data_IF_165425708910
#
_entry.id   IF_165425708910
#
_cell.length_a   1.000
_cell.length_b   1.000
_cell.length_c   1.000
_cell.angle_alpha   90.00
_cell.angle_beta   90.00
_cell.angle_gamma   90.00
#
_symmetry.space_group_name_H-M   'P 1'
#
loop_
_entity.id
_entity.type
_entity.pdbx_description
1 polymer ?
#
# COMPACT_ATOMS: atom_id res chain seq x y z
N UNK A 1 10.38 -27.17 -6.02
CA UNK A 1 9.86 -26.17 -4.73
C UNK A 1 8.77 -25.50 -4.97
N UNK A 2 7.63 -25.27 -4.36
CA UNK A 2 6.69 -24.45 -4.50
C UNK A 2 7.19 -23.18 -3.80
N UNK A 3 7.25 -21.89 -4.80
CA UNK A 3 7.58 -20.53 -4.21
C UNK A 3 6.62 -20.35 -3.73
N UNK A 4 6.69 -19.71 -2.21
CA UNK A 4 5.84 -18.74 -1.41
C UNK A 4 5.50 -17.43 -1.47
N UNK A 5 3.89 -17.32 -1.79
CA UNK A 5 3.22 -16.51 -1.93
C UNK A 5 3.22 -15.43 -0.97
N UNK A 6 3.58 -14.22 -1.04
CA UNK A 6 3.36 -13.16 0.01
C UNK A 6 2.77 -11.69 -1.10
N UNK A 7 1.97 -11.37 -1.34
CA UNK A 7 1.23 -10.68 -2.15
C UNK A 7 0.39 -9.52 -0.66
N UNK A 8 0.17 -8.51 -2.06
CA UNK A 8 0.01 -7.22 -0.91
C UNK A 8 -1.10 -6.33 -1.60
N UNK A 9 -1.98 -5.83 -0.92
CA UNK A 9 -3.16 -5.52 -1.28
C UNK A 9 -3.46 -3.53 -0.56
N UNK A 10 -3.12 -2.80 -1.88
CA UNK A 10 -3.78 -1.27 -1.37
C UNK A 10 -4.77 -0.98 -1.87
N UNK A 11 -4.92 -0.02 -1.32
CA UNK A 11 -6.37 1.43 -1.87
C UNK A 11 -5.98 1.90 -3.23
N UNK A 12 -4.60 2.38 -3.36
CA UNK A 12 -4.13 2.98 -4.38
C UNK A 12 -2.73 3.02 -4.08
N UNK A 13 -2.10 2.88 -5.46
CA UNK A 13 -0.63 2.93 -5.95
C UNK A 13 -0.73 4.23 -6.81
N UNK A 14 0.21 5.23 -6.14
CA UNK A 14 -0.02 7.10 -6.63
C UNK A 14 1.31 7.09 -6.07
N UNK A 15 2.16 8.21 -7.25
CA UNK A 15 3.56 8.68 -6.98
C UNK A 15 3.99 9.80 -5.53
N UNK A 16 4.49 8.81 -4.80
CA UNK A 16 4.85 9.77 -3.89
C UNK A 16 3.74 9.27 -2.54
N UNK A 17 3.50 8.76 -3.04
CA UNK A 17 2.21 8.64 -1.73
C UNK A 17 3.04 7.43 -0.41
N UNK A 18 2.67 7.36 0.86
CA UNK A 18 3.55 6.93 1.81
C UNK A 18 3.05 5.45 1.25
N UNK A 19 2.30 5.04 1.66
CA UNK A 19 1.56 3.70 1.43
C UNK A 19 2.12 2.76 0.74
N UNK A 20 2.02 3.12 -1.01
CA UNK A 20 2.81 2.46 -1.92
C UNK A 20 4.17 2.97 -2.24
N UNK A 21 5.09 3.85 -0.97
CA UNK A 21 6.28 3.52 -1.06
C UNK A 21 7.04 2.48 -0.14
N UNK A 22 6.34 2.10 0.72
CA UNK A 22 5.58 0.98 1.73
C UNK A 22 5.86 -0.19 1.03
N UNK A 23 4.75 -0.34 0.33
CA UNK A 23 4.40 -1.71 -0.18
C UNK A 23 5.45 -1.90 -1.32
N UNK A 24 6.28 -0.81 -2.05
CA UNK A 24 7.13 -1.35 -2.79
C UNK A 24 8.44 -1.74 -2.51
N UNK A 25 8.89 -0.99 -1.34
CA UNK A 25 10.08 -1.38 -0.62
C UNK A 25 9.67 -2.86 -0.20
N UNK A 26 8.81 -3.23 0.70
CA UNK A 26 8.28 -4.47 1.06
C UNK A 26 8.47 -5.28 -0.17
N UNK A 27 7.53 -5.06 -1.48
CA UNK A 27 7.82 -6.24 -2.46
C UNK A 27 9.28 -6.76 -2.80
N UNK A 28 9.67 -5.52 -2.92
CA UNK A 28 11.64 -5.83 -3.01
C UNK A 28 11.94 -6.69 -2.51
N UNK A 29 11.89 -6.51 -0.96
CA UNK A 29 12.13 -7.33 0.14
C UNK A 29 12.31 -8.58 -0.12
N UNK A 30 10.52 -9.24 -0.27
CA UNK A 30 10.36 -9.98 -0.70
C UNK A 30 10.54 -10.78 -1.77
N UNK A 31 10.39 -10.32 -2.94
CA UNK A 31 11.56 -10.71 -3.79
C UNK A 31 12.85 -11.41 -4.08
N UNK A 32 13.66 -10.38 -3.33
CA UNK A 32 15.15 -10.76 -2.99
C UNK A 32 15.06 -12.10 -2.13
N UNK A 33 14.03 -12.13 -1.30
CA UNK A 33 14.05 -13.41 -0.07
C UNK A 33 13.91 -14.35 -1.21
N UNK A 34 13.43 -14.38 -2.37
CA UNK A 34 12.92 -15.63 -2.86
C UNK A 34 11.23 -15.28 -3.25
N UNK A 35 10.31 -14.98 -2.65
CA UNK A 35 9.05 -15.44 -2.74
C UNK A 35 8.77 -14.52 -4.30
N UNK A 36 7.52 -15.12 -4.30
CA UNK A 36 6.52 -14.38 -5.58
C UNK A 36 5.52 -13.45 -4.70
N UNK A 37 5.77 -12.09 -5.42
CA UNK A 37 4.85 -10.92 -4.26
C UNK A 37 4.82 -10.01 -5.35
N UNK A 38 3.40 -9.34 -5.74
CA UNK A 38 2.83 -8.70 -6.17
C UNK A 38 1.91 -7.70 -5.39
N UNK A 39 1.89 -6.35 -6.19
CA UNK A 39 0.99 -5.82 -5.35
C UNK A 39 -0.23 -5.66 -6.30
N UNK A 40 -1.36 -5.59 -5.41
CA UNK A 40 -3.01 -5.61 -6.14
C UNK A 40 -3.56 -4.43 -5.80
N UNK A 41 -3.69 -3.63 -6.83
CA UNK A 41 -4.27 -2.02 -5.87
C UNK A 41 -5.51 -1.92 -6.86
N UNK A 42 -6.71 -1.16 -6.30
CA UNK A 42 -8.06 -0.61 -6.47
C UNK A 42 -8.04 0.30 -7.37
N UNK A 43 -7.24 1.24 -7.39
CA UNK A 43 -6.62 2.57 -8.25
C UNK A 43 -4.83 2.37 -8.64
N UNK A 44 -4.19 2.71 -9.66
CA UNK A 44 -3.00 2.72 -9.68
C UNK A 44 -3.31 4.07 -10.60
N UNK A 45 -2.37 4.88 -10.57
CA UNK A 45 -2.07 6.29 -11.33
C UNK A 45 -1.35 5.65 -12.74
N UNK A 46 -1.57 6.02 -13.85
CA UNK A 46 -1.15 5.72 -15.24
C UNK A 46 0.68 5.08 -15.21
N UNK A 47 0.91 6.20 -14.72
CA UNK A 47 2.98 5.90 -14.52
C UNK A 47 3.61 5.12 -13.48
N UNK A 48 2.48 4.20 -12.50
CA UNK A 48 2.71 3.22 -11.24
C UNK A 48 2.03 1.60 -12.49
N UNK A 49 1.59 2.18 -13.38
CA UNK A 49 0.35 0.83 -13.75
C UNK A 49 1.11 -0.69 -13.77
N UNK A 50 2.81 -0.29 -13.90
CA UNK A 50 3.44 -1.55 -14.22
C UNK A 50 3.97 -2.36 -13.04
N UNK A 51 3.56 -1.55 -12.10
CA UNK A 51 4.15 -2.09 -10.55
C UNK A 51 3.17 -2.70 -9.89
N UNK A 52 1.82 -2.67 -10.17
CA UNK A 52 0.76 -3.34 -9.86
C UNK A 52 -0.15 -3.92 -10.92
N UNK A 53 -1.03 -5.16 -9.92
CA UNK A 53 -2.49 -5.76 -10.75
C UNK A 53 -3.27 -5.14 -10.04
N UNK A 54 -4.64 -5.14 -11.34
CA UNK A 54 -5.89 -4.85 -10.55
C UNK A 54 -6.40 -5.55 -9.66
N UNK A 55 -6.86 -4.93 -8.66
CA UNK A 55 -7.77 -5.50 -7.36
C UNK A 55 -7.93 -6.89 -7.23
N UNK A 56 -9.25 -6.93 -8.47
CA UNK A 56 -10.24 -7.74 -8.91
C UNK A 56 -9.29 -9.09 -9.52
N UNK A 57 -7.92 -9.27 -9.81
CA UNK A 57 -7.30 -10.33 -10.18
C UNK A 57 -6.81 -11.17 -9.16
N UNK A 58 -6.96 -10.30 -7.70
CA UNK A 58 -6.44 -11.16 -6.74
C UNK A 58 -6.81 -12.59 -6.27
N UNK A 59 -8.33 -12.87 -6.93
CA UNK A 59 -8.81 -14.23 -6.95
C UNK A 59 -8.31 -14.93 -7.79
N UNK A 60 -7.49 -14.96 -8.40
CA UNK A 60 -6.53 -15.94 -9.14
C UNK A 60 -5.36 -16.61 -8.12
N UNK A 61 -4.97 -15.45 -7.50
CA UNK A 61 -3.45 -16.00 -6.42
C UNK A 61 -3.78 -16.33 -5.17
N UNK A 62 -4.89 -16.29 -4.53
CA UNK A 62 -5.70 -16.60 -3.49
C UNK A 62 -5.30 -17.83 -3.17
N UNK A 63 -4.74 -17.91 -2.08
CA UNK A 63 -4.87 -20.17 -1.32
C UNK A 63 -4.72 -19.76 -0.06
N UNK A 64 -5.12 -21.03 0.69
CA UNK A 64 -4.63 -21.51 1.66
C UNK A 64 -2.90 -21.13 2.21
N UNK A 65 -1.88 -21.53 0.93
CA UNK A 65 -0.62 -20.87 0.98
C UNK A 65 -0.07 -19.87 0.45
N UNK A 66 -1.31 -19.03 0.44
CA UNK A 66 -0.69 -17.11 0.54
C UNK A 66 -0.83 -16.37 1.60
N UNK A 67 -0.15 -15.71 1.85
CA UNK A 67 0.11 -14.50 3.32
C UNK A 67 -0.52 -13.47 1.97
N UNK A 68 -1.51 -12.89 2.60
CA UNK A 68 -1.98 -11.63 1.69
C UNK A 68 -1.49 -10.35 3.11
N UNK A 69 -0.52 -9.76 2.57
CA UNK A 69 -0.41 -8.08 3.04
C UNK A 69 -1.35 -7.07 2.91
N UNK A 70 -2.40 -6.64 4.25
CA UNK A 70 -3.29 -5.99 3.99
C UNK A 70 -2.88 -4.53 4.06
N UNK A 71 -2.95 -3.35 3.45
CA UNK A 71 -2.58 -2.02 3.96
C UNK A 71 -3.97 -1.44 3.79
N UNK A 72 -4.15 -1.30 5.31
CA UNK A 72 -5.39 -0.88 6.15
C UNK A 72 -5.27 0.54 5.88
N UNK A 73 -6.17 1.16 5.24
CA UNK A 73 -5.99 3.13 5.79
C UNK A 73 -7.42 3.15 5.45
N UNK A 74 -7.71 4.65 5.76
CA UNK A 74 -9.06 5.36 5.26
C UNK A 74 -9.48 4.94 3.23
N UNK A 75 -10.32 4.14 3.51
CA UNK A 75 -11.13 4.57 2.10
C UNK A 75 -10.66 3.28 1.15
N UNK A 76 -9.96 2.28 1.81
CA UNK A 76 -9.90 0.86 1.18
C UNK A 76 -11.05 0.23 1.17
N UNK A 77 -11.94 0.02 -0.03
CA UNK A 77 -12.43 -0.92 -0.54
C UNK A 77 -12.42 -2.55 -0.27
N UNK A 78 -11.31 -2.94 -0.06
CA UNK A 78 -10.82 -4.32 0.23
C UNK A 78 -10.82 -5.26 0.91
N UNK A 79 -11.54 -4.33 2.06
CA UNK A 79 -11.82 -5.40 3.39
C UNK A 79 -12.75 -6.04 2.80
N UNK A 80 -13.62 -5.96 1.80
CA UNK A 80 -14.71 -6.83 1.43
C UNK A 80 -14.05 -8.11 0.80
N UNK A 81 -13.28 -7.90 -0.13
CA UNK A 81 -11.74 -9.29 -0.65
C UNK A 81 -11.53 -10.24 0.15
N UNK A 82 -11.03 -9.74 0.78
CA UNK A 82 -10.01 -10.39 2.51
C UNK A 82 -11.18 -11.03 3.28
N UNK A 83 -12.48 -10.61 3.41
CA UNK A 83 -13.08 -11.24 4.22
C UNK A 83 -13.56 -12.85 4.15
N UNK A 84 -13.62 -13.09 2.82
CA UNK A 84 -13.56 -14.19 2.42
C UNK A 84 -12.26 -14.98 2.07
N UNK A 85 -11.60 -14.20 2.00
CA UNK A 85 -10.02 -15.43 1.21
C UNK A 85 -9.58 -16.12 2.30
N UNK A 86 -9.16 -17.15 1.41
CA UNK A 86 -8.45 -18.37 2.28
C UNK A 86 -7.20 -18.51 2.86
N UNK A 87 -6.87 -17.06 2.57
CA UNK A 87 -5.31 -16.75 2.66
C UNK A 87 -5.04 -16.79 4.25
N UNK A 88 -4.02 -16.74 4.45
CA UNK A 88 -3.19 -16.15 5.95
C UNK A 88 -3.45 -14.73 5.92
N UNK A 89 -3.67 -13.53 6.39
CA UNK A 89 -3.74 -12.30 6.58
C UNK A 89 -3.33 -11.55 7.23
N UNK A 90 -2.30 -10.42 7.27
CA UNK A 90 -1.68 -10.00 7.69
C UNK A 90 -2.16 -8.27 7.34
N UNK A 91 -2.66 -7.51 8.54
CA UNK A 91 -3.13 -6.38 8.18
C UNK A 91 -2.28 -5.47 8.66
N UNK A 92 -1.55 -4.23 7.87
CA UNK A 92 -0.38 -3.44 8.20
C UNK A 92 -1.49 -2.18 8.37
N UNK A 93 -1.67 -1.53 9.24
CA UNK A 93 -2.17 -0.19 9.49
C UNK A 93 -1.07 1.00 9.22
N UNK A 94 -1.88 1.94 8.11
CA UNK A 94 -1.33 2.82 7.96
C UNK A 94 -1.97 4.31 9.25
N UNK A 95 -1.33 4.70 10.17
CA UNK A 95 -2.36 6.15 10.86
C UNK A 95 -2.01 7.10 9.89
N UNK A 96 -3.22 8.12 9.28
CA UNK A 96 -2.94 9.15 8.46
C UNK A 96 -3.12 10.22 9.45
N UNK A 97 -1.76 10.84 9.46
CA UNK A 97 -1.92 12.30 9.90
C UNK A 97 -3.00 13.09 9.30
N UNK A 98 -4.02 14.22 9.82
CA UNK A 98 -4.94 15.19 9.00
C UNK A 98 -3.84 16.10 8.31
N UNK A 99 -4.10 16.33 6.81
CA UNK A 99 -3.51 17.59 5.98
C UNK A 99 -4.10 18.50 7.12
N UNK A 100 -4.71 18.76 7.88
CA UNK A 100 -4.67 20.01 8.53
C UNK A 100 -3.49 20.66 9.70
N UNK A 101 -2.70 19.43 9.78
CA UNK A 101 -1.43 19.41 10.47
C UNK A 101 -0.11 20.54 9.56
N UNK A 102 -0.66 20.17 8.39
CA UNK A 102 -0.07 20.61 6.98
C UNK A 102 0.21 21.67 6.68
N UNK A 103 -0.62 22.73 6.92
CA UNK A 103 -1.03 24.21 7.12
C UNK A 103 -0.30 25.15 7.94
N UNK A 104 0.82 24.79 8.39
CA UNK A 104 1.81 25.38 9.62
C UNK A 104 3.07 25.66 9.23
N UNK A 105 3.78 25.25 8.01
CA UNK A 105 4.84 25.64 7.70
C UNK A 105 5.16 26.57 6.82
N UNK A 106 4.30 27.35 6.57
CA UNK A 106 4.65 28.53 5.38
C UNK A 106 5.01 29.93 5.86
N UNK A 107 5.66 30.12 7.18
CA UNK A 107 6.21 31.42 7.57
C UNK A 107 8.11 31.55 7.92
N UNK A 108 8.26 31.76 6.46
CA UNK A 108 9.87 32.56 6.97
C UNK A 108 9.28 33.58 6.10
N UNK A 109 9.92 35.13 6.87
CA UNK A 109 9.48 36.58 6.53
C UNK A 109 9.42 37.29 7.51
N UNK A 110 10.54 37.11 8.26
CA UNK A 110 10.51 38.39 9.36
C UNK A 110 10.10 39.57 9.15
N UNK A 111 9.12 40.62 9.81
CA UNK A 111 9.26 41.75 10.11
C UNK A 111 9.26 42.31 11.15
N UNK A 112 10.55 43.07 11.45
CA UNK A 112 10.93 43.96 12.07
C UNK A 112 10.62 44.55 13.53
N UNK A 113 11.27 44.39 14.77
CA UNK A 113 10.96 45.19 15.58
C UNK A 113 11.70 46.58 15.63
N UNK A 114 10.65 47.67 15.94
CA UNK A 114 11.17 48.54 16.48
C UNK A 114 10.05 49.76 16.70
N UNK A 115 9.33 50.50 17.89
CA UNK A 115 10.44 50.44 18.70
C UNK A 115 9.78 50.78 20.07
#
# INVERSE_FOLDING_TARGET
MTRRRVHQLVAALSYGDAIGNEALAIQGHLRRAGFESDIFAERVHPRMAHLARPLWEYGEVSSPDTVCLFHFSIGSAAGRLIYHAPDRLVSIYHNITPADWFLGSARSGRRWWRS
#
